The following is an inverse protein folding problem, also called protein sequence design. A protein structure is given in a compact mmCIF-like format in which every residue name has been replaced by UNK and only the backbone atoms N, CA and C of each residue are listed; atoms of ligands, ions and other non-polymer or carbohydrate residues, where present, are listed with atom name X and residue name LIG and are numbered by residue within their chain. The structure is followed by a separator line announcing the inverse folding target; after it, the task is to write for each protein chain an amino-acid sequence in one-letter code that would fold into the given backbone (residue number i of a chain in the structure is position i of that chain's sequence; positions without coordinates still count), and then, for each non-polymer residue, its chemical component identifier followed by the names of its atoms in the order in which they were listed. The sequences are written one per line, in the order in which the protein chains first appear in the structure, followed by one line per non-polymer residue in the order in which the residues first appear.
data_IF_818918362028
#
_entry.id   IF_818918362028
#
_cell.length_a   1.000
_cell.length_b   1.000
_cell.length_c   1.000
_cell.angle_alpha   90.00
_cell.angle_beta   90.00
_cell.angle_gamma   90.00
#
_symmetry.space_group_name_H-M   'P 1'
#
loop_
_entity.id
_entity.type
_entity.pdbx_description
1 polymer ?
#
# COMPACT_ATOMS: atom_id res chain seq x y z
N UNK A 1 16.06 2.52 -24.98
CA UNK A 1 14.73 1.15 -25.31
C UNK A 1 13.55 1.82 -24.82
N UNK A 2 11.97 2.33 -25.15
CA UNK A 2 11.20 2.16 -24.38
C UNK A 2 10.11 0.88 -24.63
N UNK A 3 10.39 0.67 -23.04
CA UNK A 3 9.67 -0.43 -22.68
C UNK A 3 8.25 -0.18 -22.73
N UNK A 4 7.86 -1.23 -23.21
CA UNK A 4 6.06 -1.21 -23.26
C UNK A 4 5.12 -1.58 -22.33
N UNK A 5 4.81 -0.41 -21.65
CA UNK A 5 3.87 -0.30 -20.45
C UNK A 5 3.04 -1.37 -20.70
N UNK A 6 2.13 -1.48 -21.32
CA UNK A 6 1.12 -2.78 -21.35
C UNK A 6 1.46 -4.05 -20.77
N UNK A 7 2.91 -4.62 -20.96
CA UNK A 7 3.37 -5.63 -20.09
C UNK A 7 2.76 -5.82 -18.61
N UNK A 8 2.75 -4.70 -17.89
CA UNK A 8 2.35 -5.18 -16.48
C UNK A 8 0.90 -4.55 -16.52
N UNK A 9 -0.08 -4.57 -17.30
CA UNK A 9 -1.57 -4.60 -17.39
C UNK A 9 -1.90 -5.75 -17.41
N UNK A 10 -2.30 -5.91 -16.23
CA UNK A 10 -2.90 -7.51 -15.66
C UNK A 10 -4.11 -7.29 -14.60
N UNK A 11 -4.58 -8.29 -14.45
CA UNK A 11 -5.56 -8.67 -13.24
C UNK A 11 -5.51 -8.71 -11.93
N UNK A 12 -6.06 -7.68 -11.43
CA UNK A 12 -5.54 -7.59 -10.18
C UNK A 12 -5.34 -8.58 -9.15
N UNK A 13 -3.70 -9.25 -8.54
CA UNK A 13 -4.00 -9.91 -7.48
C UNK A 13 -4.09 -9.36 -6.17
N UNK A 14 -4.63 -9.76 -5.19
CA UNK A 14 -5.25 -9.38 -3.93
C UNK A 14 -3.61 -9.95 -3.20
N UNK A 15 -3.20 -10.42 -3.35
CA UNK A 15 -2.37 -11.29 -2.70
C UNK A 15 -2.27 -11.40 -1.17
N UNK A 16 -3.73 -11.66 -1.04
CA UNK A 16 -4.26 -12.14 0.23
C UNK A 16 -4.92 -13.49 -0.22
N UNK A 17 -3.78 -14.71 0.48
CA UNK A 17 -4.65 -15.53 0.46
C UNK A 17 -6.08 -16.36 1.08
N UNK A 18 -6.69 -16.11 2.26
CA UNK A 18 -7.36 -16.11 2.79
C UNK A 18 -8.82 -15.94 2.84
N UNK A 19 -8.59 -15.00 1.30
CA UNK A 19 -9.86 -13.65 0.59
C UNK A 19 -10.25 -14.28 -0.47
N UNK A 20 -11.41 -15.04 -0.51
CA UNK A 20 -11.88 -15.84 -1.60
C UNK A 20 -12.96 -14.79 -2.66
N UNK A 21 -12.35 -13.79 -2.50
CA UNK A 21 -13.06 -12.52 -3.73
C UNK A 21 -12.42 -12.39 -4.48
N UNK A 22 -13.07 -12.54 -5.85
CA UNK A 22 -12.00 -12.56 -7.05
C UNK A 22 -12.55 -11.00 -7.64
N UNK A 23 -10.99 -10.51 -8.15
CA UNK A 23 -11.39 -9.10 -9.08
C UNK A 23 -10.99 -9.80 -10.36
N UNK A 24 -12.07 -8.94 -10.63
CA UNK A 24 -11.75 -8.84 -12.69
C UNK A 24 -11.24 -7.66 -13.19
N UNK A 25 -11.08 -6.34 -12.24
CA UNK A 25 -10.53 -4.95 -12.77
C UNK A 25 -9.04 -5.65 -12.69
N UNK A 26 -8.30 -4.77 -13.82
CA UNK A 26 -6.75 -4.84 -14.16
C UNK A 26 -6.31 -3.20 -13.82
N UNK A 27 -4.98 -3.64 -13.52
CA UNK A 27 -4.42 -2.66 -13.02
C UNK A 27 -2.34 -3.09 -13.80
N UNK A 28 -1.70 -2.19 -13.57
CA UNK A 28 -0.57 -1.59 -13.65
C UNK A 28 0.49 -2.11 -12.54
N UNK A 29 1.04 -3.72 -12.85
CA UNK A 29 1.48 -4.05 -11.48
C UNK A 29 2.84 -3.25 -11.40
N UNK A 30 3.47 -2.61 -10.36
CA UNK A 30 3.91 -1.99 -9.62
C UNK A 30 5.45 -2.70 -8.52
N UNK A 31 4.62 -3.96 -8.13
CA UNK A 31 5.79 -4.71 -7.42
C UNK A 31 5.81 -6.09 -7.70
N UNK A 32 7.07 -6.60 -6.95
CA UNK A 32 6.38 -8.29 -7.32
C UNK A 32 7.70 -8.50 -8.25
N UNK A 33 8.55 -9.75 -8.70
CA UNK A 33 9.45 -10.00 -9.59
C UNK A 33 9.44 -9.63 -10.90
N UNK A 34 7.88 -9.14 -11.75
CA UNK A 34 7.83 -8.22 -12.62
C UNK A 34 6.99 -7.29 -12.60
N UNK A 35 7.31 -6.59 -11.24
CA UNK A 35 6.78 -5.37 -11.38
C UNK A 35 7.39 -4.10 -11.76
N UNK A 36 6.92 -3.35 -12.45
CA UNK A 36 7.30 -2.05 -13.25
C UNK A 36 8.74 -1.84 -12.67
N UNK A 37 9.08 -1.72 -11.05
CA UNK A 37 10.30 -0.97 -10.53
C UNK A 37 11.23 -2.16 -11.05
N UNK A 38 11.14 -3.30 -10.90
CA UNK A 38 12.18 -4.14 -11.10
C UNK A 38 12.25 -4.42 -12.76
N UNK A 39 11.63 -4.60 -13.38
CA UNK A 39 11.83 -4.71 -14.79
C UNK A 39 12.59 -3.25 -15.61
N UNK A 40 12.63 -1.84 -14.62
CA UNK A 40 13.13 -0.58 -15.30
C UNK A 40 14.42 -0.67 -14.16
N UNK A 41 14.65 -1.67 -13.32
CA UNK A 41 15.88 -1.23 -12.67
C UNK A 41 16.11 -0.06 -12.02
N UNK A 42 14.35 0.66 -11.47
CA UNK A 42 15.18 1.69 -10.40
C UNK A 42 15.48 1.09 -8.93
N UNK A 43 16.67 2.03 -8.99
CA UNK A 43 17.41 1.44 -6.97
C UNK A 43 17.49 3.31 -6.42
N UNK A 44 17.25 3.12 -5.48
CA UNK A 44 17.87 4.07 -4.49
C UNK A 44 19.32 4.60 -4.68
N UNK A 45 19.61 5.43 -3.56
CA UNK A 45 20.95 5.59 -3.61
C UNK A 45 21.75 5.11 -3.34
N UNK A 46 21.24 3.68 -2.39
CA UNK A 46 22.67 2.54 -1.87
C UNK A 46 22.15 1.52 -2.67
N UNK A 47 21.73 1.42 -3.67
CA UNK A 47 21.76 0.18 -4.95
C UNK A 47 20.65 -0.88 -4.35
N UNK A 48 19.60 -0.10 -3.34
CA UNK A 48 18.35 -1.13 -3.42
C UNK A 48 17.16 -1.25 -4.26
N UNK A 49 16.31 -1.71 -4.17
CA UNK A 49 15.14 -1.63 -5.23
C UNK A 49 14.35 -1.05 -4.37
N UNK A 50 13.65 0.12 -4.57
CA UNK A 50 12.64 0.70 -3.59
C UNK A 50 11.16 -0.67 -3.50
N UNK A 51 10.55 0.21 -1.96
CA UNK A 51 9.67 -0.41 -1.88
C UNK A 51 8.04 0.21 -3.00
N UNK A 52 7.13 -0.50 -2.79
CA UNK A 52 5.99 0.25 -3.59
C UNK A 52 4.57 -0.13 -3.11
N UNK A 53 3.55 0.63 -3.68
CA UNK A 53 2.34 -0.14 -3.81
C UNK A 53 2.12 -1.02 -4.89
N UNK A 54 0.72 -2.21 -4.74
CA UNK A 54 1.30 -3.35 -5.41
C UNK A 54 0.67 -2.71 -7.09
N UNK A 55 -0.15 -2.24 -7.30
CA UNK A 55 -0.74 -1.51 -8.90
C UNK A 55 -1.30 0.09 -8.67
N UNK A 56 -1.12 0.10 -10.12
CA UNK A 56 -1.57 1.27 -10.11
C UNK A 56 -2.54 1.08 -11.87
N UNK A 57 -4.36 1.47 -10.69
CA UNK A 57 -5.23 1.65 -11.14
C UNK A 57 -5.76 2.21 -12.20
N UNK A 58 -6.39 2.67 -13.21
CA UNK A 58 -6.95 3.98 -13.95
C UNK A 58 -8.41 3.64 -13.67
N UNK A 59 -8.72 5.18 -13.31
CA UNK A 59 -10.23 4.99 -13.46
C UNK A 59 -10.40 6.38 -13.89
N UNK A 60 -11.43 6.31 -15.09
CA UNK A 60 -12.13 7.62 -15.72
C UNK A 60 -11.05 8.69 -15.75
N UNK A 61 -9.90 8.43 -16.08
CA UNK A 61 -8.48 8.80 -15.92
C UNK A 61 -8.38 9.43 -14.66
N UNK A 62 -8.69 8.59 -13.43
CA UNK A 62 -8.36 9.21 -12.29
C UNK A 62 -7.36 8.20 -11.79
N UNK A 63 -5.72 8.41 -11.38
CA UNK A 63 -4.96 6.99 -11.08
C UNK A 63 -5.27 7.07 -9.50
N UNK A 64 -5.64 5.68 -9.59
CA UNK A 64 -5.72 4.99 -8.42
C UNK A 64 -4.39 4.15 -7.88
N UNK A 65 -3.28 4.71 -6.55
CA UNK A 65 -2.62 4.03 -6.36
C UNK A 65 -2.93 2.79 -5.36
N UNK A 66 -3.22 1.76 -5.21
CA UNK A 66 -3.67 0.48 -5.00
C UNK A 66 -2.32 -0.35 -3.99
N UNK A 67 -2.34 -0.42 -2.60
CA UNK A 67 -1.99 -1.68 -1.75
C UNK A 67 -2.71 -2.57 -0.81
N UNK A 68 -2.24 -3.93 -1.12
CA UNK A 68 -3.12 -4.85 -0.53
C UNK A 68 -2.24 -5.22 0.54
N UNK A 69 -3.03 -4.48 1.65
CA UNK A 69 -2.58 -4.66 3.05
C UNK A 69 -3.18 -6.05 4.06
N UNK A 70 -2.46 -7.01 4.27
CA UNK A 70 -2.60 -8.12 5.35
C UNK A 70 -2.84 -7.17 6.91
N UNK A 71 -3.61 -6.43 7.00
CA UNK A 71 -3.12 -5.28 7.77
C UNK A 71 -3.90 -5.74 9.29
N UNK A 72 -4.71 -6.70 9.01
CA UNK A 72 -5.41 -7.59 10.68
C UNK A 72 -4.51 -8.57 11.08
N UNK A 73 -3.66 -9.62 10.05
CA UNK A 73 -2.44 -10.75 10.14
C UNK A 73 -1.59 -10.34 10.79
N UNK A 74 -1.00 -8.83 10.11
CA UNK A 74 0.00 -8.05 10.76
C UNK A 74 -0.86 -7.51 12.40
N UNK A 75 -1.65 -7.17 12.44
CA UNK A 75 -1.80 -6.71 14.00
C UNK A 75 -2.03 -8.18 14.91
N UNK A 76 -2.86 -9.15 14.55
CA UNK A 76 -2.59 -10.17 15.27
C UNK A 76 -1.55 -11.00 15.73
N UNK A 77 -0.39 -10.91 14.53
CA UNK A 77 0.94 -11.46 14.97
C UNK A 77 1.72 -10.58 15.76
N UNK A 78 2.00 -9.26 15.77
CA UNK A 78 2.41 -8.39 16.39
C UNK A 78 1.86 -8.22 18.08
N UNK A 79 1.07 -7.95 18.33
CA UNK A 79 -0.22 -9.09 19.25
C UNK A 79 0.53 -9.95 20.59
N UNK A 80 0.32 -10.91 19.57
CA UNK A 80 0.77 -12.37 19.89
C UNK A 80 2.14 -12.29 20.18
N UNK A 81 2.80 -11.76 19.68
CA UNK A 81 4.53 -11.61 19.94
C UNK A 81 4.43 -10.84 21.38
N UNK A 82 3.57 -9.61 21.33
CA UNK A 82 3.72 -8.93 22.68
C UNK A 82 3.56 -9.94 23.85
N UNK A 83 1.91 -10.38 23.85
CA UNK A 83 1.84 -11.34 24.84
C UNK A 83 3.00 -12.42 25.18
N UNK A 84 4.01 -12.98 24.04
CA UNK A 84 4.93 -13.92 24.37
C UNK A 84 5.84 -13.48 24.93
N UNK A 85 6.75 -12.55 25.11
CA UNK A 85 7.41 -11.84 25.71
C UNK A 85 7.10 -11.86 27.12
N UNK A 86 8.00 -12.27 28.08
CA UNK A 86 7.80 -11.96 29.21
C UNK A 86 8.75 -10.75 29.91
N UNK A 87 7.82 -9.80 30.16
CA UNK A 87 8.10 -8.68 30.67
C UNK A 87 8.20 -7.98 31.95
N UNK A 88 8.24 -9.57 32.68
CA UNK A 88 7.59 -9.20 34.02
C UNK A 88 8.61 -8.58 34.58
N UNK A 89 9.73 -8.58 34.69
CA UNK A 89 11.35 -7.81 34.77
C UNK A 89 11.69 -7.00 34.37
N UNK A 90 10.87 -6.32 33.51
CA UNK A 90 11.71 -5.14 33.06
C UNK A 90 10.70 -3.60 33.87
N UNK A 91 11.74 -2.69 34.27
CA UNK A 91 11.31 -1.06 34.74
C UNK A 91 9.74 -0.77 33.97
N UNK A 92 8.92 0.03 34.29
CA UNK A 92 7.95 0.08 33.59
C UNK A 92 7.79 1.68 31.88
N UNK A 93 9.19 1.72 32.33
CA UNK A 93 9.62 2.78 30.84
C UNK A 93 9.99 2.02 30.07
N UNK A 94 10.95 0.88 30.16
CA UNK A 94 11.59 0.05 29.70
C UNK A 94 10.18 -1.02 28.86
N UNK A 95 9.33 -1.63 29.56
CA UNK A 95 8.02 -2.55 29.05
C UNK A 95 7.50 -1.76 28.44
N UNK A 96 7.44 -0.39 28.64
CA UNK A 96 6.37 1.16 27.61
C UNK A 96 7.32 1.23 26.40
N UNK A 97 8.79 1.26 26.48
CA UNK A 97 9.49 1.48 24.99
C UNK A 97 9.37 -0.06 24.72
N UNK A 98 9.54 -0.88 25.02
CA UNK A 98 10.03 -2.64 24.26
C UNK A 98 8.38 -2.15 23.74
N UNK A 99 6.95 -2.20 24.12
CA UNK A 99 5.56 -2.20 23.36
C UNK A 99 5.65 -1.37 22.87
N UNK A 100 5.82 -0.15 22.73
CA UNK A 100 5.83 1.10 21.21
C UNK A 100 6.59 0.47 20.25
N UNK A 101 7.90 -0.29 20.23
CA UNK A 101 8.59 -0.68 19.14
C UNK A 101 7.94 -2.21 18.17
N UNK A 102 7.00 -2.80 19.34
CA UNK A 102 6.88 -4.06 18.68
C UNK A 102 5.29 -3.64 18.52
N UNK A 103 4.67 -2.47 18.60
CA UNK A 103 3.46 -1.84 18.37
C UNK A 103 2.88 -2.57 16.80
N UNK A 104 2.23 -3.47 16.56
CA UNK A 104 1.64 -3.44 14.81
C UNK A 104 1.63 -2.48 14.13
N UNK A 105 1.16 -1.39 14.78
CA UNK A 105 0.85 -0.28 14.23
C UNK A 105 2.07 0.59 13.93
N UNK A 106 3.01 0.63 14.47
CA UNK A 106 4.12 0.96 13.80
C UNK A 106 4.47 0.36 12.92
N UNK A 107 4.78 -0.80 12.80
CA UNK A 107 5.50 -1.65 11.94
C UNK A 107 4.54 -1.43 10.45
N UNK A 108 3.05 -1.55 10.63
CA UNK A 108 1.99 -1.04 9.14
C UNK A 108 2.04 0.10 9.05
N UNK A 109 2.47 1.20 9.74
CA UNK A 109 2.50 2.72 9.81
C UNK A 109 3.82 2.99 8.57
N UNK A 110 5.13 1.98 9.50
CA UNK A 110 6.34 2.39 8.73
C UNK A 110 6.56 1.66 6.97
N UNK A 111 5.76 0.56 7.23
CA UNK A 111 5.63 -0.23 5.97
C UNK A 111 4.71 0.93 4.96
N UNK A 112 3.46 0.98 5.22
CA UNK A 112 2.98 1.63 4.07
C UNK A 112 3.34 3.49 3.72
N UNK A 113 4.47 4.10 4.99
CA UNK A 113 4.84 5.38 4.50
C UNK A 113 5.99 5.19 3.47
N UNK A 114 6.63 3.85 3.79
CA UNK A 114 7.72 3.38 2.90
C UNK A 114 7.41 3.24 1.73
N UNK A 115 6.01 2.51 1.10
CA UNK A 115 5.79 1.95 0.14
C UNK A 115 5.00 3.03 -0.62
N UNK A 116 4.43 4.36 0.07
CA UNK A 116 4.12 5.65 -0.74
C UNK A 116 5.60 6.28 -0.79
N UNK A 117 5.97 6.79 0.10
CA UNK A 117 7.48 7.89 -0.34
C UNK A 117 8.24 6.67 -1.51
N UNK A 118 8.30 5.51 -1.35
CA UNK A 118 9.64 4.97 -2.63
C UNK A 118 8.28 4.96 -4.26
N UNK A 119 6.93 4.98 -3.64
CA UNK A 119 6.30 4.98 -4.62
C UNK A 119 6.23 6.46 -5.83
N UNK A 120 6.09 7.10 -5.09
CA UNK A 120 6.61 8.57 -5.95
C UNK A 120 7.27 8.91 -6.32
N UNK A 121 8.96 8.51 -5.55
CA UNK A 121 10.12 8.79 -6.22
C UNK A 121 10.06 7.60 -7.43
N UNK A 122 9.88 6.67 -7.64
CA UNK A 122 9.98 5.35 -8.34
C UNK A 122 9.07 6.56 -9.60
N UNK A 123 7.67 7.21 -9.63
CA UNK A 123 7.36 7.62 -10.89
C UNK A 123 8.04 8.97 -10.84
N UNK A 124 8.73 9.50 -10.48
CA UNK A 124 9.88 10.54 -10.55
C UNK A 124 10.78 10.68 -11.60
N UNK A 125 11.44 9.11 -10.92
CA UNK A 125 12.50 8.17 -11.79
C UNK A 125 11.57 7.87 -13.41
N UNK A 126 11.10 7.40 -13.33
CA UNK A 126 9.85 6.97 -14.44
C UNK A 126 9.94 8.35 -14.99
N UNK A 127 9.23 9.39 -14.94
CA UNK A 127 8.86 10.80 -15.31
C UNK A 127 9.95 11.55 -16.00
N UNK A 128 11.48 11.25 -15.57
CA UNK A 128 12.79 11.65 -15.75
C UNK A 128 13.57 11.03 -16.91
N UNK A 129 13.12 9.97 -17.13
CA UNK A 129 13.67 8.96 -18.55
C UNK A 129 12.59 8.72 -19.45
N UNK A 130 11.60 9.42 -19.15
CA UNK A 130 10.63 9.37 -20.53
C UNK A 130 9.91 8.09 -20.84
N UNK A 131 9.89 7.31 -19.95
CA UNK A 131 8.99 6.48 -19.74
C UNK A 131 7.39 6.22 -19.74
N UNK A 132 6.95 7.06 -19.05
CA UNK A 132 5.54 7.61 -18.99
C UNK A 132 4.75 7.43 -20.22
N UNK A 133 5.18 7.55 -21.31
CA UNK A 133 4.32 7.02 -22.90
C UNK A 133 3.81 5.77 -22.46
N UNK A 134 2.04 5.66 -22.14
CA UNK A 134 1.11 4.89 -22.25
C UNK A 134 0.56 5.00 -21.05
N UNK A 135 1.73 5.57 -19.54
CA UNK A 135 0.85 5.20 -18.46
C UNK A 135 -0.42 6.44 -18.21
N UNK A 136 -1.27 6.48 -17.86
CA UNK A 136 -2.52 7.49 -17.61
C UNK A 136 -1.75 8.59 -16.78
N UNK A 137 -2.40 9.95 -16.95
CA UNK A 137 -1.66 11.30 -16.64
C UNK A 137 -2.28 10.83 -15.11
N UNK A 138 -0.91 11.64 -14.17
CA UNK A 138 -0.91 11.08 -13.03
C UNK A 138 -1.15 12.48 -11.47
N UNK A 139 -2.25 13.19 -12.60
CA UNK A 139 -2.71 14.13 -11.68
C UNK A 139 -3.73 14.27 -11.40
N UNK A 140 -4.01 14.51 -10.10
CA UNK A 140 -5.28 14.32 -9.08
C UNK A 140 -5.53 12.83 -9.11
N UNK A 141 -6.07 12.04 -8.22
CA UNK A 141 -6.14 10.48 -7.65
C UNK A 141 -6.46 10.42 -6.13
N UNK A 142 -5.96 8.58 -5.80
CA UNK A 142 -6.22 8.59 -4.55
C UNK A 142 -5.24 7.30 -4.15
N UNK A 143 -4.84 7.54 -3.01
CA UNK A 143 -4.35 6.75 -2.36
C UNK A 143 -5.28 5.05 -1.83
N UNK A 144 -5.12 4.11 -2.34
CA UNK A 144 -6.18 3.18 -1.47
C UNK A 144 -5.32 1.94 -0.67
N UNK A 145 -5.88 1.98 0.26
CA UNK A 145 -5.13 0.78 1.45
C UNK A 145 -6.16 -0.30 1.01
N UNK A 146 -6.36 -1.24 0.46
CA UNK A 146 -7.27 -2.28 0.73
C UNK A 146 -6.57 -3.44 1.82
N UNK A 147 -7.49 -3.53 3.02
CA UNK A 147 -7.55 -4.55 3.64
C UNK A 147 -8.73 -5.47 3.65
N UNK A 148 -8.71 -7.39 3.97
CA UNK A 148 -9.39 -8.22 4.18
C UNK A 148 -9.72 -8.35 6.07
N UNK A 149 -11.20 -7.84 6.46
CA UNK A 149 -11.47 -8.14 7.66
C UNK A 149 -11.32 -9.74 8.06
N UNK A 150 -10.54 -9.84 9.08
CA UNK A 150 -10.33 -11.18 9.76
C UNK A 150 -11.40 -11.27 11.32
N UNK A 151 -12.06 -12.61 11.23
CA UNK A 151 -12.80 -12.46 12.41
C UNK A 151 -12.84 -11.66 13.76
N UNK A 152 -11.47 -11.73 14.18
CA UNK A 152 -11.22 -11.26 15.45
C UNK A 152 -11.27 -9.83 16.17
N UNK A 153 -11.51 -8.89 15.45
CA UNK A 153 -11.79 -7.53 15.58
C UNK A 153 -13.09 -6.66 15.75
N UNK A 154 -13.73 -6.54 16.54
CA UNK A 154 -14.87 -5.33 16.28
C UNK A 154 -15.05 -4.60 15.48
N UNK A 155 -15.98 -4.20 15.03
CA UNK A 155 -16.35 -3.19 13.82
C UNK A 155 -15.79 -1.96 14.54
N UNK A 156 -15.87 -1.65 15.49
CA UNK A 156 -15.33 -0.21 16.26
C UNK A 156 -14.22 -0.36 16.27
N UNK A 157 -13.68 -1.60 16.99
CA UNK A 157 -12.19 -1.02 17.03
C UNK A 157 -11.18 -1.14 15.85
N UNK A 158 -11.91 -1.85 15.08
CA UNK A 158 -11.36 -1.71 13.75
C UNK A 158 -11.37 -0.13 13.00
N UNK A 159 -12.24 0.53 13.00
CA UNK A 159 -12.42 1.40 13.17
C UNK A 159 -11.41 2.73 12.96
N UNK A 160 -11.21 2.62 14.43
CA UNK A 160 -10.81 3.66 15.36
C UNK A 160 -9.19 3.25 15.44
N UNK A 161 -8.34 1.75 14.78
CA UNK A 161 -7.39 1.67 14.55
C UNK A 161 -7.19 1.83 13.07
N UNK A 162 -8.04 2.44 12.46
CA UNK A 162 -7.80 2.97 11.02
C UNK A 162 -7.89 4.03 10.43
N UNK A 163 -9.25 4.59 11.56
CA UNK A 163 -8.89 6.55 11.75
C UNK A 163 -7.19 6.58 12.34
N UNK A 164 -6.99 6.07 13.45
CA UNK A 164 -5.62 6.27 14.14
C UNK A 164 -4.36 6.24 13.04
N UNK A 165 -4.27 5.05 12.54
CA UNK A 165 -3.56 4.47 11.21
C UNK A 165 -3.04 6.05 10.09
N UNK A 166 -4.33 6.50 9.96
CA UNK A 166 -4.93 6.77 8.57
C UNK A 166 -4.39 8.61 9.17
N UNK A 167 -4.63 9.14 10.43
CA UNK A 167 -4.10 10.29 10.85
C UNK A 167 -2.92 10.41 11.01
N UNK A 168 -1.99 9.44 11.50
CA UNK A 168 -0.92 9.44 11.68
C UNK A 168 -0.06 9.21 10.14
N UNK A 169 -0.49 8.33 9.31
CA UNK A 169 0.59 8.15 8.35
C UNK A 169 0.31 9.79 7.44
N UNK A 170 -0.72 10.07 7.67
CA UNK A 170 -0.69 11.08 6.97
C UNK A 170 -0.08 12.44 7.39
N UNK A 171 0.09 12.38 8.48
CA UNK A 171 0.80 13.81 9.49
C UNK A 171 2.57 13.19 9.64
N UNK A 172 2.85 11.91 9.30
CA UNK A 172 4.21 11.47 8.33
C UNK A 172 4.26 12.16 6.99
N UNK A 173 3.27 11.54 6.34
CA UNK A 173 3.37 11.50 4.81
C UNK A 173 3.83 13.72 4.60
N UNK A 174 3.13 14.14 5.16
CA UNK A 174 2.99 15.75 5.18
C UNK A 174 4.19 16.79 5.49
N UNK A 175 5.72 15.38 5.73
CA UNK A 175 6.98 16.04 5.79
C UNK A 175 7.72 15.71 4.59
N UNK A 176 7.04 14.64 3.28
CA UNK A 176 7.60 14.45 2.03
C UNK A 176 7.77 15.68 1.03
N UNK A 177 7.96 15.81 0.78
CA UNK A 177 7.94 16.63 -0.85
C UNK A 177 7.35 15.28 -1.69
N UNK A 178 6.00 14.92 -1.92
CA UNK A 178 5.87 14.24 -2.73
C UNK A 178 4.97 15.14 -3.71
N UNK A 179 5.04 14.23 -5.10
CA UNK A 179 4.22 15.08 -6.26
C UNK A 179 3.64 13.84 -6.81
N UNK A 180 3.30 13.24 -7.04
CA UNK A 180 2.63 12.54 -7.77
C UNK A 180 1.28 11.25 -6.45
N UNK A 181 2.38 11.16 -5.11
CA UNK A 181 1.26 10.48 -4.06
C UNK A 181 0.76 11.61 -3.70
N UNK A 182 0.71 13.13 -3.28
CA UNK A 182 0.64 14.05 -2.99
C UNK A 182 -1.09 14.15 -2.63
N UNK A 183 -1.79 13.00 -2.81
CA UNK A 183 -3.53 12.96 -2.83
C UNK A 183 -3.93 12.29 -1.64
N UNK A 184 -5.24 11.99 -1.81
CA UNK A 184 -6.37 11.94 -0.78
C UNK A 184 -6.14 10.06 -0.34
N UNK A 185 -5.93 10.10 0.87
CA UNK A 185 -5.85 8.36 1.23
C UNK A 185 -7.20 8.02 1.84
N UNK A 186 -7.11 6.54 1.58
CA UNK A 186 -8.15 5.64 1.73
C UNK A 186 -8.08 4.11 2.34
N UNK A 187 -8.73 4.23 3.37
CA UNK A 187 -8.97 2.96 4.11
C UNK A 187 -9.84 1.98 3.83
N UNK A 188 -9.81 0.78 2.64
CA UNK A 188 -11.01 0.14 2.29
C UNK A 188 -11.25 -1.29 2.72
N UNK A 189 -12.19 -2.12 2.82
CA UNK A 189 -12.33 -3.13 2.96
C UNK A 189 -12.10 -4.04 1.81
N UNK A 190 -11.84 -5.39 1.09
CA UNK A 190 -11.68 -5.81 -0.03
C UNK A 190 -13.17 -5.63 -0.68
N UNK A 191 -14.14 -5.60 0.13
CA UNK A 191 -15.40 -5.78 -0.46
C UNK A 191 -15.91 -4.48 -0.85
N UNK A 192 -15.51 -3.80 -0.04
CA UNK A 192 -15.87 -1.57 -0.64
C UNK A 192 -14.98 -1.56 -1.90
N UNK A 193 -13.82 -2.08 -1.54
CA UNK A 193 -12.79 -1.66 -3.04
C UNK A 193 -13.69 -2.50 -4.37
N UNK A 194 -13.95 -3.73 -4.34
CA UNK A 194 -14.92 -4.58 -5.27
C UNK A 194 -15.89 -4.21 -5.88
N UNK A 195 -17.04 -3.68 -4.88
CA UNK A 195 -17.86 -2.72 -5.39
C UNK A 195 -17.46 -1.71 -5.77
N UNK A 196 -16.95 -1.13 -5.63
CA UNK A 196 -16.56 1.04 -6.23
C UNK A 196 -15.86 0.53 -7.79
N UNK A 197 -14.71 -0.46 -7.29
CA UNK A 197 -13.74 0.03 -8.59
C UNK A 197 -13.61 -1.62 -9.06
N UNK A 198 -13.80 -3.16 -8.52
CA UNK A 198 -13.44 -3.97 -8.79
C UNK A 198 -13.92 -4.50 -10.43
N UNK A 199 -15.04 -3.93 -10.37
CA UNK A 199 -15.26 -4.04 -12.17
C UNK A 199 -14.70 -3.31 -13.23
N UNK A 200 -14.40 -4.24 -14.60
CA UNK A 200 -14.14 -3.50 -15.78
C UNK A 200 -14.69 -2.08 -15.93
N UNK A 201 -13.81 -0.98 -16.19
CA UNK A 201 -14.60 0.05 -16.87
C UNK A 201 -14.62 0.13 -18.34
N UNK A 202 -16.00 1.13 -18.57
CA UNK A 202 -16.23 0.83 -20.15
C UNK A 202 -15.35 1.24 -21.29
N UNK A 203 -13.77 1.61 -20.66
CA UNK A 203 -12.47 1.53 -21.03
C UNK A 203 -12.30 0.08 -21.64
N UNK A 204 -12.25 -0.57 -20.91
CA UNK A 204 -11.72 -2.31 -20.94
C UNK A 204 -12.15 -2.96 -22.34
N UNK A 205 -13.65 -2.17 -23.66
CA UNK A 205 -13.71 -3.03 -24.33
C UNK A 205 -13.53 -2.23 -25.90
#
# INVERSE_FOLDING_TARGET
MSTDISVFWEVIDLEMPDCEVVLTAKGYKLDGAKGLKVVLRITDNAGNTPKSVDYLQPLDKIPLFVEFSDLQAQHIRCSATLESLDLGGLPKSERKRVSSKISSDMEILNELRGKIVDTDFIFREISDKALLDGLPELHGGHILVVWHPRSSLSRVDTAKLLDGLRGRLLAELSRYNLKFLNVPLHFLTVEAYVCRYGCPTASDT
#
